data_IF_595824878485
#
_entry.id   IF_595824878485
#
_cell.length_a   1.000
_cell.length_b   1.000
_cell.length_c   1.000
_cell.angle_alpha   90.00
_cell.angle_beta   90.00
_cell.angle_gamma   90.00
#
_symmetry.space_group_name_H-M   'P 1'
#
loop_
_entity.id
_entity.type
_entity.pdbx_description
1 polymer ?
#
# COMPACT_ATOMS: atom_id res chain seq x y z
N UNK A 1 1.62 -12.01 17.42
CA UNK A 1 1.57 -11.97 15.45
C UNK A 1 0.04 -12.69 14.98
N UNK A 2 -0.73 -11.95 13.88
CA UNK A 2 -1.32 -13.08 13.20
C UNK A 2 -1.25 -14.18 12.41
N UNK A 3 -2.42 -15.47 12.88
CA UNK A 3 -2.26 -16.26 11.98
C UNK A 3 -1.93 -15.62 10.36
N UNK A 4 -1.58 -16.47 9.33
CA UNK A 4 -1.17 -16.11 8.09
C UNK A 4 -2.26 -16.29 7.55
N UNK A 5 -3.56 -16.41 7.50
CA UNK A 5 -4.81 -16.64 7.11
C UNK A 5 -5.52 -15.26 7.49
N UNK A 6 -4.99 -14.67 8.79
CA UNK A 6 -5.84 -13.47 8.74
C UNK A 6 -5.34 -12.55 8.60
N UNK A 7 -3.85 -12.48 8.02
CA UNK A 7 -2.80 -11.58 7.76
C UNK A 7 -3.40 -11.72 5.96
N UNK A 8 -3.48 -12.87 5.47
CA UNK A 8 -3.97 -12.16 4.01
C UNK A 8 -5.36 -11.92 4.03
N UNK A 9 -6.24 -12.13 4.69
CA UNK A 9 -7.17 -11.75 5.21
C UNK A 9 -7.56 -9.73 4.80
N UNK A 10 -6.70 -9.30 5.96
CA UNK A 10 -6.44 -8.00 6.22
C UNK A 10 -5.84 -7.58 5.35
N UNK A 11 -4.43 -7.78 3.83
CA UNK A 11 -4.45 -7.30 3.18
C UNK A 11 -4.53 -7.35 1.90
N UNK A 12 -6.06 -8.37 1.83
CA UNK A 12 -6.74 -8.64 0.79
C UNK A 12 -8.00 -7.27 0.92
N UNK A 13 -8.36 -7.17 2.12
CA UNK A 13 -9.21 -5.72 2.58
C UNK A 13 -8.29 -4.60 2.06
N UNK A 14 -7.22 -4.22 2.27
CA UNK A 14 -6.50 -3.27 1.76
C UNK A 14 -6.26 -3.07 0.81
N UNK A 15 -6.01 -4.27 -0.22
CA UNK A 15 -6.03 -3.99 -1.50
C UNK A 15 -7.89 -3.79 -2.37
N UNK A 16 -9.11 -4.90 -1.67
CA UNK A 16 -10.06 -4.33 -2.31
C UNK A 16 -10.56 -2.51 -2.06
N UNK A 17 -9.72 -1.84 -1.01
CA UNK A 17 -10.39 -0.82 -0.31
C UNK A 17 -10.12 0.14 -1.59
N UNK A 18 -8.40 -0.29 -1.73
CA UNK A 18 -7.78 0.01 -3.27
C UNK A 18 -7.69 0.61 -4.54
N UNK A 19 -9.05 0.10 -4.91
CA UNK A 19 -9.76 -0.55 -5.88
C UNK A 19 -9.44 -1.73 -6.68
N UNK A 20 -9.07 -2.83 -5.99
CA UNK A 20 -8.79 -4.10 -6.08
C UNK A 20 -8.34 -4.72 -7.32
N UNK A 21 -8.26 -5.41 -8.28
CA UNK A 21 -8.23 -5.65 -9.79
C UNK A 21 -8.06 -4.60 -10.78
N UNK A 22 -8.70 -3.38 -10.50
CA UNK A 22 -8.83 -2.59 -11.40
C UNK A 22 -7.61 -1.68 -10.77
N UNK A 23 -7.65 -1.79 -9.65
CA UNK A 23 -6.15 -0.49 -8.88
C UNK A 23 -4.89 -1.43 -9.54
N UNK A 24 -4.93 -2.84 -9.94
CA UNK A 24 -3.42 -3.79 -10.08
C UNK A 24 -3.38 -2.88 -11.49
N UNK A 25 -4.56 -3.29 -12.06
CA UNK A 25 -4.48 -3.00 -14.03
C UNK A 25 -4.13 -1.83 -14.14
N UNK A 26 -4.56 -0.20 -13.32
CA UNK A 26 -4.32 0.89 -13.49
C UNK A 26 -2.80 1.08 -13.37
N UNK A 27 -2.43 0.51 -12.40
CA UNK A 27 -0.93 1.18 -11.57
C UNK A 27 0.22 0.06 -11.54
N UNK A 28 0.14 -1.18 -12.48
CA UNK A 28 0.91 -1.93 -12.20
C UNK A 28 1.57 -2.80 -11.21
N UNK A 29 0.55 -2.23 -9.84
CA UNK A 29 0.89 -2.97 -8.88
C UNK A 29 1.22 -4.21 -8.86
N UNK A 30 2.04 -5.02 -8.11
CA UNK A 30 2.48 -6.13 -7.82
C UNK A 30 3.40 -6.87 -6.88
N UNK A 31 3.92 -7.96 -6.80
CA UNK A 31 4.49 -8.25 -5.51
C UNK A 31 3.98 -7.95 -3.77
N UNK A 32 2.28 -8.01 -4.42
CA UNK A 32 1.69 -8.67 -3.05
C UNK A 32 2.43 -9.17 -1.76
N UNK A 33 2.56 -8.48 -0.54
CA UNK A 33 3.07 -9.16 0.44
C UNK A 33 2.10 -9.00 1.59
N UNK A 34 1.25 -10.12 2.56
CA UNK A 34 0.81 -9.73 3.61
C UNK A 34 1.79 -9.86 4.78
N UNK A 35 1.48 -8.56 5.42
CA UNK A 35 2.46 -8.25 6.77
C UNK A 35 1.48 -8.96 7.97
N UNK A 36 1.92 -9.84 8.26
CA UNK A 36 1.46 -10.58 9.65
C UNK A 36 1.94 -9.86 11.32
N UNK A 37 2.59 -9.07 11.05
CA UNK A 37 2.75 -8.24 12.68
C UNK A 37 1.60 -7.26 13.05
N UNK A 38 1.80 -7.11 14.34
CA UNK A 38 0.46 -6.09 14.82
C UNK A 38 -0.85 -6.21 14.20
N UNK A 39 -1.44 -5.46 13.96
CA UNK A 39 -2.94 -5.91 13.40
C UNK A 39 -2.64 -6.15 11.81
N UNK A 40 -1.57 -6.55 11.41
CA UNK A 40 -1.39 -6.77 9.62
C UNK A 40 -1.07 -5.82 8.79
N UNK A 41 -1.26 -6.03 7.89
CA UNK A 41 -1.07 -4.99 6.96
C UNK A 41 -0.87 -5.46 4.84
N UNK A 42 -0.07 -4.65 4.13
CA UNK A 42 0.03 -5.46 2.81
C UNK A 42 1.22 -4.59 2.53
N UNK A 43 2.19 -4.86 1.96
CA UNK A 43 3.22 -4.01 0.66
C UNK A 43 3.51 -4.89 -0.61
N UNK A 44 3.20 -4.00 -0.87
CA UNK A 44 2.95 -4.24 -2.87
C UNK A 44 4.49 -2.98 -3.56
N UNK A 45 4.44 -3.60 -4.73
CA UNK A 45 5.62 -2.87 -5.55
C UNK A 45 4.73 -2.32 -6.96
N UNK A 46 5.13 -0.55 -7.05
CA UNK A 46 4.65 -0.89 -8.20
C UNK A 46 5.87 -0.16 -9.43
N UNK A 47 5.34 -0.66 -10.73
CA UNK A 47 6.65 -0.39 -11.67
C UNK A 47 7.49 0.89 -11.24
N UNK A 48 8.47 0.58 -11.84
CA UNK A 48 9.62 1.58 -12.30
C UNK A 48 8.87 2.73 -13.71
N UNK A 49 8.44 3.73 -13.19
CA UNK A 49 7.50 4.74 -14.16
C UNK A 49 8.54 6.24 -13.93
N UNK A 50 8.37 6.79 -15.71
CA UNK A 50 9.23 8.05 -15.61
C UNK A 50 8.03 9.19 -14.81
N UNK A 51 8.84 9.80 -14.21
CA UNK A 51 8.46 10.95 -13.02
C UNK A 51 7.93 10.21 -11.63
N UNK A 52 7.88 9.00 -11.66
CA UNK A 52 7.14 8.58 -10.66
C UNK A 52 8.29 7.93 -9.35
N UNK A 53 8.42 8.18 -8.42
CA UNK A 53 9.44 8.55 -7.68
C UNK A 53 9.37 6.88 -6.66
N UNK A 54 8.15 6.93 -6.42
CA UNK A 54 7.67 5.95 -5.68
C UNK A 54 7.54 4.35 -5.99
N UNK A 55 8.39 3.04 -5.42
CA UNK A 55 8.07 2.03 -6.03
C UNK A 55 7.89 1.04 -4.87
N UNK A 56 7.50 1.58 -3.71
CA UNK A 56 6.57 0.65 -2.76
C UNK A 56 5.84 1.30 -1.86
N UNK A 57 4.99 0.53 -1.62
CA UNK A 57 4.19 1.08 -1.22
C UNK A 57 3.89 -0.38 0.34
N UNK A 58 3.82 0.57 1.55
CA UNK A 58 3.75 -0.45 2.88
C UNK A 58 2.12 0.31 3.55
N UNK A 59 1.02 -0.41 3.55
CA UNK A 59 -0.36 0.19 4.48
C UNK A 59 -0.30 -0.93 5.75
N UNK A 60 -0.33 -0.40 6.99
CA UNK A 60 -0.36 -0.98 8.33
C UNK A 60 -1.74 -0.63 8.97
N UNK A 61 -2.75 -1.65 9.32
CA UNK A 61 -4.00 -1.48 10.30
C UNK A 61 -2.93 -0.78 11.50
N UNK A 62 -3.71 0.24 12.33
CA UNK A 62 -3.37 0.88 13.83
C UNK A 62 -4.08 0.29 14.73
N UNK A 63 -4.29 0.58 15.82
CA UNK A 63 -5.02 0.67 17.08
C UNK A 63 -5.97 1.05 17.14
N UNK A 64 -6.24 1.92 16.19
CA UNK A 64 -7.55 2.83 15.97
C UNK A 64 -8.37 2.62 15.07
N UNK A 65 -7.91 1.43 14.34
CA UNK A 65 -8.49 0.96 12.83
C UNK A 65 -8.50 1.86 11.94
N UNK A 66 -7.20 2.58 11.70
CA UNK A 66 -7.20 3.51 10.36
C UNK A 66 -5.82 2.75 10.17
N UNK A 67 -5.33 3.28 8.83
CA UNK A 67 -3.97 2.96 7.95
C UNK A 67 -3.04 4.12 8.14
N UNK A 68 -1.26 3.33 8.71
CA UNK A 68 -0.58 3.95 8.75
C UNK A 68 -0.24 3.22 7.11
N UNK A 69 0.29 4.72 6.45
CA UNK A 69 0.68 4.03 5.13
C UNK A 69 2.63 4.94 4.78
N UNK A 70 3.30 3.93 4.12
CA UNK A 70 4.65 4.85 3.83
C UNK A 70 4.81 4.13 2.50
N UNK A 71 4.76 5.36 1.95
CA UNK A 71 5.63 5.40 0.17
C UNK A 71 6.98 5.39 0.50
N UNK A 72 7.18 4.48 -0.47
CA UNK A 72 8.99 4.56 -0.41
C UNK A 72 9.67 4.06 -2.18
N UNK A 73 10.65 3.98 -2.01
CA UNK A 73 11.61 3.60 -2.68
C UNK A 73 12.40 2.36 -2.76
N UNK A 74 12.85 1.22 -3.04
CA UNK A 74 13.77 0.21 -3.15
C UNK A 74 14.23 -0.13 -4.54
N UNK A 75 15.95 0.22 -4.61
CA UNK A 75 16.48 0.73 -5.58
C UNK A 75 17.87 -0.49 -5.27
N UNK A 76 18.49 -0.74 -5.83
CA UNK A 76 19.80 -1.79 -5.33
C UNK A 76 20.37 -1.78 -4.20
N UNK A 77 19.17 -2.44 -3.54
CA UNK A 77 18.88 -3.39 -2.27
C UNK A 77 18.58 -2.41 -1.20
N UNK A 78 18.64 -1.52 -1.38
CA UNK A 78 18.65 -0.21 -0.13
C UNK A 78 17.01 0.11 -0.76
N UNK A 79 16.37 0.08 0.38
CA UNK A 79 15.19 1.11 0.88
C UNK A 79 15.36 1.78 1.27
N UNK A 80 14.12 3.41 0.78
CA UNK A 80 14.36 4.65 1.34
C UNK A 80 13.00 5.44 1.37
N UNK A 81 12.56 5.51 2.40
CA UNK A 81 11.53 6.09 2.92
C UNK A 81 10.61 7.31 2.25
N UNK A 82 10.08 7.87 1.48
CA UNK A 82 9.62 9.06 0.75
C UNK A 82 9.01 10.15 1.12
N UNK A 83 7.46 9.21 1.92
CA UNK A 83 6.90 10.02 2.89
C UNK A 83 5.82 8.90 3.84
N UNK A 84 5.30 9.42 4.70
CA UNK A 84 4.44 8.95 5.42
C UNK A 84 3.35 9.44 5.73
N UNK A 85 2.33 9.00 6.18
CA UNK A 85 1.41 9.09 6.60
C UNK A 85 0.70 8.50 7.51
N UNK A 86 -0.18 8.84 8.43
CA UNK A 86 -0.65 8.18 9.70
C UNK A 86 -2.24 8.40 9.99
N UNK A 87 -3.33 7.80 10.63
CA UNK A 87 -4.60 7.40 10.69
C UNK A 87 -5.64 8.05 9.55
N UNK A 88 -4.66 7.46 8.57
CA UNK A 88 -5.85 7.24 7.18
C UNK A 88 -6.95 6.21 7.10
N UNK A 89 -7.99 7.13 7.21
CA UNK A 89 -9.33 5.97 6.89
C UNK A 89 -9.60 5.46 5.18
N UNK A 90 -10.03 4.14 5.27
CA UNK A 90 -10.27 3.73 4.16
C UNK A 90 -10.59 3.83 2.91
N UNK A 91 -11.62 5.22 2.96
CA UNK A 91 -11.80 5.62 1.82
C UNK A 91 -11.10 6.72 1.36
N UNK A 92 -9.80 7.89 2.27
CA UNK A 92 -8.85 8.23 1.98
C UNK A 92 -7.73 8.00 0.86
N UNK A 93 -7.44 6.11 1.22
CA UNK A 93 -6.34 5.18 0.90
C UNK A 93 -5.74 5.39 -0.71
N UNK A 94 -7.22 5.42 -1.59
CA UNK A 94 -6.83 5.83 -3.07
C UNK A 94 -6.70 7.54 -3.24
N UNK A 95 -7.01 8.28 -2.70
CA UNK A 95 -6.80 9.81 -2.87
C UNK A 95 -5.56 9.82 -1.85
N UNK A 96 -5.14 9.54 -0.99
CA UNK A 96 -3.35 9.83 -1.09
C UNK A 96 -2.78 9.05 -1.64
N UNK A 97 -2.71 7.89 -2.52
CA UNK A 97 -2.34 7.18 -3.34
C UNK A 97 -1.65 8.18 -4.35
N UNK A 98 -2.91 8.72 -4.70
CA UNK A 98 -2.84 8.96 -6.37
C UNK A 98 -2.09 10.59 -5.63
N UNK A 99 -2.03 10.99 -4.80
CA UNK A 99 -1.52 12.22 -4.52
C UNK A 99 -0.24 11.71 -4.19
N UNK A 100 0.36 10.75 -3.69
CA UNK A 100 1.62 10.69 -3.81
C UNK A 100 2.54 9.86 -5.01
N UNK A 101 1.70 9.18 -5.61
CA UNK A 101 2.49 8.97 -6.93
C UNK A 101 2.13 9.65 -8.04
N UNK A 102 1.15 10.47 -7.94
CA UNK A 102 0.79 10.62 -9.16
C UNK A 102 -0.06 9.70 -10.41
N UNK A 103 -0.23 8.85 -9.71
CA UNK A 103 -1.17 7.77 -10.95
C UNK A 103 -2.24 7.39 -10.71
N UNK A 104 -3.32 7.73 -11.64
CA UNK A 104 -4.71 7.37 -11.58
C UNK A 104 -4.90 5.97 -11.18
N UNK A 105 -6.06 6.39 -10.08
CA UNK A 105 -6.81 5.11 -9.68
C UNK A 105 -8.62 5.46 -9.79
N UNK A 106 -9.49 4.40 -10.00
CA UNK A 106 -11.02 5.09 -10.59
C UNK A 106 -11.10 5.38 -9.35
N UNK A 107 -12.14 6.22 -8.81
CA UNK A 107 -13.26 6.43 -7.85
C UNK A 107 -14.69 5.52 -8.11
#
# INVERSE_FOLDING_TARGET
MLSTEEAKQVASTILHQLGGRRFIAMTGARDFIAINDGRGGMHCRIPKMTGVKVNTVKITLNEMDYYDVSFGRLYAGKHTVISEHSDICFDELQTLFRRETGLATLL
#
